data_IF_344373911963
#
_entry.id   IF_344373911963
#
_cell.length_a   1.000
_cell.length_b   1.000
_cell.length_c   1.000
_cell.angle_alpha   90.00
_cell.angle_beta   90.00
_cell.angle_gamma   90.00
#
_symmetry.space_group_name_H-M   'P 1'
#
loop_
_entity.id
_entity.type
_entity.pdbx_description
1 polymer ?
#
# COMPACT_ATOMS: atom_id res chain seq x y z
N UNK A 1 -19.29 -8.68 -35.72
CA UNK A 1 -17.81 -8.73 -36.03
C UNK A 1 -17.86 -6.90 -35.89
N UNK A 2 -17.23 -6.62 -34.80
CA UNK A 2 -17.39 -5.17 -35.06
C UNK A 2 -15.85 -4.79 -34.84
N UNK A 3 -15.25 -4.46 -36.17
CA UNK A 3 -14.36 -4.38 -36.70
C UNK A 3 -14.01 -2.84 -36.43
N UNK A 4 -13.51 -3.03 -34.88
CA UNK A 4 -12.57 -1.74 -34.35
C UNK A 4 -11.76 -0.97 -35.67
N UNK A 5 -11.72 0.55 -35.44
CA UNK A 5 -10.96 1.10 -36.09
C UNK A 5 -9.20 1.39 -35.21
N UNK A 6 -8.43 1.31 -35.99
CA UNK A 6 -6.69 1.39 -34.99
C UNK A 6 -6.65 2.72 -34.36
N UNK A 7 -6.78 3.27 -33.66
CA UNK A 7 -6.42 4.56 -33.10
C UNK A 7 -5.52 5.37 -33.95
N UNK A 8 -5.91 6.72 -34.27
CA UNK A 8 -4.77 7.28 -34.63
C UNK A 8 -3.66 7.63 -33.59
N UNK A 9 -2.56 8.24 -34.41
CA UNK A 9 -1.38 8.40 -33.34
C UNK A 9 -1.31 10.13 -33.33
N UNK A 10 -2.10 10.83 -34.55
CA UNK A 10 -2.23 12.13 -33.92
C UNK A 10 -3.73 12.65 -34.00
N UNK A 11 -3.67 13.21 -32.87
CA UNK A 11 -5.03 13.97 -32.18
C UNK A 11 -5.07 15.43 -31.66
N UNK A 12 -6.06 15.79 -32.98
CA UNK A 12 -6.20 16.80 -32.92
C UNK A 12 -6.81 17.93 -31.79
N UNK A 13 -6.83 19.34 -31.36
CA UNK A 13 -7.20 19.67 -30.24
C UNK A 13 -8.71 19.54 -29.91
N UNK A 14 -9.00 19.35 -31.50
CA UNK A 14 -11.39 19.39 -30.79
C UNK A 14 -11.47 18.05 -30.06
N UNK A 15 -10.28 16.63 -30.81
CA UNK A 15 -10.89 15.44 -30.28
C UNK A 15 -9.88 15.60 -28.60
N UNK A 16 -8.99 15.77 -28.35
CA UNK A 16 -8.29 15.71 -26.95
C UNK A 16 -7.91 17.33 -26.18
N UNK A 17 -8.66 17.59 -26.45
CA UNK A 17 -8.79 19.00 -25.76
C UNK A 17 -6.69 20.02 -25.67
N UNK A 18 -6.64 21.07 -25.70
CA UNK A 18 -5.46 21.74 -25.33
C UNK A 18 -5.56 21.96 -24.21
N UNK A 19 -3.29 22.99 -23.67
CA UNK A 19 -3.31 23.32 -22.15
C UNK A 19 -4.47 24.62 -22.03
N UNK A 20 -4.32 25.67 -22.81
CA UNK A 20 -5.33 26.44 -21.99
C UNK A 20 -7.41 26.53 -21.57
N UNK A 21 -7.46 25.45 -22.49
CA UNK A 21 -8.80 24.73 -21.58
C UNK A 21 -8.76 24.02 -20.19
N UNK A 22 -7.88 23.31 -20.72
CA UNK A 22 -7.40 22.43 -18.98
C UNK A 22 -6.63 22.90 -18.27
N UNK A 23 -6.25 24.62 -18.12
CA UNK A 23 -5.78 25.42 -17.37
C UNK A 23 -7.68 26.38 -16.64
N UNK A 24 -8.40 26.70 -17.62
CA UNK A 24 -9.37 26.94 -17.00
C UNK A 24 -9.68 25.97 -16.42
N UNK A 25 -10.25 24.86 -16.66
CA UNK A 25 -10.60 23.19 -16.55
C UNK A 25 -10.36 23.27 -14.74
N UNK A 26 -8.82 23.24 -14.64
CA UNK A 26 -8.23 23.04 -13.50
C UNK A 26 -8.87 24.34 -12.51
N UNK A 27 -8.74 25.64 -12.77
CA UNK A 27 -9.11 26.88 -11.85
C UNK A 27 -10.80 26.28 -11.66
N UNK A 28 -11.17 26.32 -12.42
CA UNK A 28 -13.13 25.77 -12.38
C UNK A 28 -13.33 24.70 -10.62
N UNK A 29 -11.98 23.75 -11.26
CA UNK A 29 -12.57 22.51 -9.88
C UNK A 29 -11.75 23.25 -9.08
N UNK A 30 -10.44 23.91 -8.65
CA UNK A 30 -10.19 24.08 -7.73
C UNK A 30 -10.59 25.73 -6.88
N UNK A 31 -11.43 26.42 -8.29
CA UNK A 31 -11.93 27.48 -7.15
C UNK A 31 -11.57 28.48 -7.07
N UNK A 32 -9.88 28.55 -7.97
CA UNK A 32 -8.77 29.81 -7.61
C UNK A 32 -9.22 30.73 -8.88
N UNK A 33 -8.74 31.74 -8.51
CA UNK A 33 -9.03 33.17 -9.21
C UNK A 33 -7.46 33.78 -9.79
N UNK A 34 -6.33 32.99 -9.09
CA UNK A 34 -4.98 33.41 -8.57
C UNK A 34 -4.88 32.92 -9.93
N UNK A 35 -3.53 33.85 -10.77
CA UNK A 35 -2.38 33.48 -11.66
C UNK A 35 -1.02 33.24 -11.66
N UNK A 36 -1.28 33.04 -9.73
CA UNK A 36 0.47 32.84 -9.45
C UNK A 36 0.34 31.51 -9.25
N UNK A 37 -0.56 30.98 -8.69
CA UNK A 37 -0.45 29.61 -8.38
C UNK A 37 -1.20 28.52 -9.35
N UNK A 38 -1.30 28.78 -10.52
CA UNK A 38 -1.32 27.56 -11.65
C UNK A 38 -0.57 27.02 -11.94
N UNK A 39 -0.54 25.54 -12.06
CA UNK A 39 0.25 24.37 -12.69
C UNK A 39 0.34 24.79 -14.21
N UNK A 40 1.27 24.99 -14.53
CA UNK A 40 1.73 25.73 -15.54
C UNK A 40 1.40 25.02 -17.47
N UNK A 41 1.23 23.53 -16.69
CA UNK A 41 0.95 22.87 -18.19
C UNK A 41 0.14 21.38 -17.39
N UNK A 42 -1.04 21.30 -17.16
CA UNK A 42 -1.99 20.56 -16.75
C UNK A 42 -2.11 20.18 -17.89
N UNK A 43 -2.59 19.03 -17.98
CA UNK A 43 -3.23 17.82 -19.27
C UNK A 43 -5.06 18.28 -18.84
N UNK A 44 -5.30 18.27 -20.55
CA UNK A 44 -6.90 18.23 -20.36
C UNK A 44 -7.61 16.93 -19.87
N UNK A 45 -8.10 16.82 -19.00
CA UNK A 45 -9.18 15.38 -18.73
C UNK A 45 -9.28 14.58 -19.86
N UNK A 46 -9.88 15.28 -21.21
CA UNK A 46 -10.41 14.67 -22.20
C UNK A 46 -9.02 13.89 -22.89
N UNK A 47 -7.99 14.49 -22.87
CA UNK A 47 -6.71 13.55 -23.60
C UNK A 47 -6.70 12.25 -22.62
N UNK A 48 -6.83 12.34 -21.47
CA UNK A 48 -6.47 11.62 -20.43
C UNK A 48 -7.20 10.26 -20.43
N UNK A 49 -8.79 10.70 -20.78
CA UNK A 49 -9.92 10.16 -20.85
C UNK A 49 -9.48 8.91 -22.32
N UNK A 50 -9.21 9.60 -23.42
CA UNK A 50 -9.15 8.81 -24.23
C UNK A 50 -8.01 7.62 -24.44
N UNK A 51 -7.01 8.08 -23.59
CA UNK A 51 -5.96 7.24 -23.35
C UNK A 51 -5.90 6.40 -22.48
N UNK A 52 -7.30 6.19 -21.26
CA UNK A 52 -7.77 5.26 -20.92
C UNK A 52 -8.53 4.47 -20.96
N UNK A 53 -9.72 4.75 -22.52
CA UNK A 53 -10.58 4.42 -22.92
C UNK A 53 -9.42 2.92 -23.87
N UNK A 54 -8.37 3.62 -24.62
CA UNK A 54 -7.95 2.66 -25.14
C UNK A 54 -7.43 1.77 -24.60
N UNK A 55 -6.70 1.89 -23.32
CA UNK A 55 -5.79 0.70 -22.73
C UNK A 55 -5.80 0.28 -21.42
N UNK A 56 -7.19 0.77 -21.17
CA UNK A 56 -7.90 0.18 -19.67
C UNK A 56 -8.98 -0.01 -19.87
N UNK A 57 -9.39 -1.00 -18.75
CA UNK A 57 -10.99 -1.60 -18.40
C UNK A 57 -11.40 -0.61 -16.92
N UNK A 58 -12.65 -0.34 -16.57
CA UNK A 58 -13.30 -0.16 -15.57
C UNK A 58 -12.72 -1.27 -14.38
N UNK A 59 -11.75 -1.10 -13.27
CA UNK A 59 -11.22 -1.80 -12.40
C UNK A 59 -10.05 -2.18 -12.32
N UNK A 60 -9.46 -1.63 -13.62
CA UNK A 60 -7.67 -1.85 -14.05
C UNK A 60 -7.01 -0.77 -12.83
N UNK A 61 -5.36 -1.32 -12.87
CA UNK A 61 -4.72 -0.33 -11.85
C UNK A 61 -4.32 0.57 -12.99
N UNK A 62 -3.84 1.94 -13.03
CA UNK A 62 -3.27 3.12 -13.62
C UNK A 62 -1.91 3.89 -12.63
N UNK A 63 -0.73 3.90 -13.10
CA UNK A 63 0.50 4.16 -12.67
C UNK A 63 0.51 5.65 -13.16
N UNK A 64 0.44 6.99 -12.30
CA UNK A 64 1.67 8.13 -12.96
C UNK A 64 2.50 8.15 -11.87
N UNK A 65 3.94 8.42 -12.24
CA UNK A 65 4.75 8.66 -11.56
C UNK A 65 4.99 9.99 -11.93
N UNK A 66 4.74 10.37 -12.68
CA UNK A 66 4.67 12.31 -12.74
C UNK A 66 3.67 12.94 -12.64
N UNK A 67 2.81 12.68 -11.09
CA UNK A 67 1.28 13.38 -11.71
C UNK A 67 1.03 14.72 -12.19
N UNK A 68 1.99 15.33 -11.45
CA UNK A 68 1.91 16.94 -11.63
C UNK A 68 0.59 17.41 -11.33
N UNK A 69 -0.42 18.14 -11.84
CA UNK A 69 -1.53 18.54 -11.44
C UNK A 69 -2.61 17.35 -11.02
N UNK A 70 -2.32 16.17 -10.69
CA UNK A 70 -3.48 15.35 -10.65
C UNK A 70 -4.72 14.98 -11.69
N UNK A 71 -4.22 15.22 -13.10
CA UNK A 71 -4.96 14.89 -14.00
C UNK A 71 -5.29 13.66 -14.06
N UNK A 72 -4.26 12.65 -14.59
CA UNK A 72 -4.42 11.19 -14.34
C UNK A 72 -5.12 10.64 -13.23
N UNK A 73 -5.25 11.03 -12.09
CA UNK A 73 -5.68 10.08 -11.13
C UNK A 73 -6.90 10.66 -10.76
N UNK A 74 -7.55 12.02 -11.19
CA UNK A 74 -8.93 12.41 -10.98
C UNK A 74 -9.80 11.47 -12.42
N UNK A 75 -9.24 11.47 -13.78
CA UNK A 75 -9.57 10.88 -14.73
C UNK A 75 -10.05 9.74 -14.29
N UNK A 76 -8.98 8.65 -13.64
CA UNK A 76 -8.72 7.52 -13.78
C UNK A 76 -9.73 7.18 -12.77
N UNK A 77 -10.25 7.86 -11.45
CA UNK A 77 -11.25 7.98 -10.73
C UNK A 77 -12.44 7.94 -11.22
N UNK A 78 -12.56 9.12 -11.79
CA UNK A 78 -14.13 9.11 -12.42
C UNK A 78 -14.69 8.23 -13.30
N UNK A 79 -13.70 7.64 -13.98
CA UNK A 79 -13.69 6.42 -14.75
C UNK A 79 -13.82 5.24 -14.39
N UNK A 80 -13.83 4.94 -13.24
CA UNK A 80 -13.98 3.71 -11.95
C UNK A 80 -12.45 2.81 -12.40
N UNK A 81 -11.56 3.21 -12.31
CA UNK A 81 -10.15 2.73 -12.48
C UNK A 81 -9.39 2.93 -10.90
N UNK A 82 -8.75 1.88 -10.87
CA UNK A 82 -7.80 2.04 -9.57
C UNK A 82 -7.03 2.67 -10.04
N UNK A 83 -5.76 3.62 -9.02
CA UNK A 83 -4.87 4.32 -9.69
C UNK A 83 -3.84 4.73 -8.27
N UNK A 84 -2.36 4.78 -8.66
CA UNK A 84 -1.58 5.02 -8.25
C UNK A 84 -0.51 6.25 -8.63
N UNK A 85 -0.79 7.60 -8.19
CA UNK A 85 0.27 8.51 -8.50
C UNK A 85 1.17 9.11 -7.98
N UNK A 86 2.28 9.55 -8.27
CA UNK A 86 3.61 9.76 -7.73
C UNK A 86 4.15 11.37 -7.73
N UNK A 87 4.14 12.11 -7.26
CA UNK A 87 4.37 13.74 -7.17
C UNK A 87 5.36 14.09 -6.00
N UNK A 88 6.51 14.58 -6.30
CA UNK A 88 7.88 14.50 -5.83
C UNK A 88 7.68 15.97 -5.06
N UNK A 89 7.54 17.18 -5.91
CA UNK A 89 6.86 18.47 -5.48
C UNK A 89 5.67 18.73 -4.61
N UNK A 90 5.64 20.09 -4.31
CA UNK A 90 4.51 20.60 -3.30
C UNK A 90 3.18 20.78 -3.83
N UNK A 91 3.26 20.18 -5.30
CA UNK A 91 2.18 19.62 -6.22
C UNK A 91 1.03 19.07 -5.97
N UNK A 92 1.75 18.05 -4.83
CA UNK A 92 0.81 16.67 -4.37
C UNK A 92 -0.07 17.30 -3.20
N UNK A 93 -0.04 17.86 -2.64
CA UNK A 93 -0.39 19.03 -1.50
C UNK A 93 -1.28 20.48 -2.03
N UNK A 94 -0.81 21.07 -3.23
CA UNK A 94 -0.87 22.57 -3.20
C UNK A 94 -2.27 22.31 -4.72
N UNK A 95 -2.11 21.00 -4.77
CA UNK A 95 -3.06 21.02 -6.77
C UNK A 95 -3.88 19.19 -6.68
N UNK A 96 -2.90 18.56 -6.69
CA UNK A 96 -3.12 16.82 -6.68
C UNK A 96 -4.53 16.56 -5.60
N UNK A 97 -3.95 17.16 -4.46
CA UNK A 97 -4.55 16.89 -3.55
C UNK A 97 -6.52 17.17 -3.39
N UNK A 98 -6.68 19.03 -3.49
CA UNK A 98 -7.67 20.01 -3.72
C UNK A 98 -8.29 19.67 -4.63
N UNK A 99 -7.97 19.24 -6.00
CA UNK A 99 -8.60 18.40 -6.85
C UNK A 99 -9.30 17.44 -6.85
N UNK A 100 -8.40 15.98 -6.28
CA UNK A 100 -8.86 14.71 -5.95
C UNK A 100 -9.95 14.98 -4.54
N UNK A 101 -9.86 15.91 -3.87
CA UNK A 101 -10.47 16.31 -3.01
C UNK A 101 -12.50 16.78 -3.32
N UNK A 102 -12.06 17.58 -4.64
CA UNK A 102 -13.27 17.65 -5.48
C UNK A 102 -13.92 16.84 -6.69
N UNK A 103 -12.88 15.83 -6.88
CA UNK A 103 -13.47 14.86 -7.39
C UNK A 103 -14.31 13.87 -6.39
N UNK A 104 -14.05 13.38 -5.64
CA UNK A 104 -14.63 13.03 -4.61
C UNK A 104 -16.02 13.39 -4.05
N UNK A 105 -15.62 15.00 -3.67
CA UNK A 105 -16.83 15.90 -3.36
C UNK A 105 -18.27 15.32 -4.56
N UNK A 106 -17.72 15.19 -5.80
CA UNK A 106 -18.66 15.13 -6.98
C UNK A 106 -18.76 16.53 -8.09
N UNK A 107 -17.56 17.11 -8.53
CA UNK A 107 -17.31 18.31 -8.77
C UNK A 107 -17.68 17.94 -10.83
N UNK A 108 -18.29 18.79 -11.55
CA UNK A 108 -19.26 18.73 -12.30
C UNK A 108 -18.27 19.42 -13.75
N UNK A 109 -16.84 19.71 -13.33
CA UNK A 109 -15.84 19.82 -14.77
C UNK A 109 -15.44 18.91 -15.50
N UNK A 110 -14.69 19.02 -16.55
CA UNK A 110 -13.90 18.20 -17.45
C UNK A 110 -14.87 17.00 -17.59
N UNK A 111 -13.99 15.93 -17.48
CA UNK A 111 -14.92 14.72 -18.30
C UNK A 111 -16.26 14.23 -17.53
N UNK A 112 -16.61 14.85 -16.16
CA UNK A 112 -17.79 14.59 -15.27
C UNK A 112 -19.08 14.34 -15.67
N UNK A 113 -19.74 15.26 -16.24
CA UNK A 113 -21.02 14.92 -17.58
C UNK A 113 -20.94 14.19 -17.99
N UNK A 114 -19.96 13.80 -18.84
CA UNK A 114 -19.56 12.82 -19.94
C UNK A 114 -19.85 11.29 -19.61
N UNK A 115 -19.05 11.11 -18.19
CA UNK A 115 -19.16 9.66 -17.24
C UNK A 115 -20.17 9.43 -16.50
N UNK A 116 -20.88 10.66 -16.32
CA UNK A 116 -22.07 10.37 -15.42
C UNK A 116 -21.62 10.61 -13.79
N UNK A 117 -20.22 11.59 -13.64
CA UNK A 117 -19.66 11.26 -12.01
C UNK A 117 -20.39 12.40 -11.15
N UNK A 118 -20.93 11.69 -10.20
CA UNK A 118 -21.73 12.13 -9.66
C UNK A 118 -20.99 12.02 -7.96
N UNK A 119 -19.37 12.04 -7.64
CA UNK A 119 -18.82 11.74 -6.64
C UNK A 119 -18.86 10.44 -6.04
N UNK A 120 -18.38 10.47 -5.06
CA UNK A 120 -17.92 9.00 -4.13
C UNK A 120 -16.70 8.60 -4.68
N UNK A 121 -16.18 7.39 -3.81
CA UNK A 121 -15.07 6.40 -3.85
C UNK A 121 -14.02 7.52 -2.69
N UNK A 122 -12.82 7.30 -2.45
CA UNK A 122 -11.78 7.94 -1.65
C UNK A 122 -10.46 7.15 -2.33
N UNK A 123 -9.41 8.52 -1.62
CA UNK A 123 -7.79 8.14 -2.01
C UNK A 123 -6.87 8.21 -0.52
N UNK A 124 -5.60 7.94 -0.71
CA UNK A 124 -4.74 7.90 0.39
C UNK A 124 -3.77 8.94 0.35
N UNK A 125 -3.36 9.75 0.46
CA UNK A 125 -2.35 10.78 0.51
C UNK A 125 -1.02 10.33 1.65
N UNK A 126 0.06 9.50 0.91
CA UNK A 126 1.26 8.89 1.70
C UNK A 126 2.14 10.16 1.71
N UNK A 127 3.24 10.28 2.42
CA UNK A 127 4.18 10.64 2.32
C UNK A 127 5.55 9.75 2.47
N UNK A 128 6.55 9.90 1.89
CA UNK A 128 7.96 9.07 2.11
C UNK A 128 8.38 9.56 3.84
N UNK A 129 8.21 8.53 4.07
CA UNK A 129 8.85 8.22 6.10
C UNK A 129 10.31 8.58 5.84
N UNK A 130 10.55 8.86 7.24
CA UNK A 130 12.20 8.12 7.32
C UNK A 130 12.69 6.91 6.53
N UNK A 131 14.05 6.63 5.75
CA UNK A 131 14.14 5.74 5.46
C UNK A 131 14.55 4.43 6.43
N UNK A 132 14.72 3.25 5.82
CA UNK A 132 14.81 2.21 6.77
C UNK A 132 16.27 1.76 6.75
N UNK A 133 16.92 2.18 5.75
CA UNK A 133 18.35 2.07 5.60
C UNK A 133 18.97 3.61 5.62
N UNK A 134 20.52 3.45 5.75
CA UNK A 134 21.31 4.42 5.04
C UNK A 134 21.87 4.12 4.21
N UNK A 135 22.80 4.98 3.90
CA UNK A 135 23.20 5.06 2.53
C UNK A 135 24.54 3.64 2.38
N UNK A 136 24.62 3.74 2.86
CA UNK A 136 25.55 2.16 3.35
C UNK A 136 24.94 0.97 3.05
N UNK A 137 23.30 0.63 3.27
CA UNK A 137 22.75 -0.27 3.46
C UNK A 137 22.42 -0.90 5.37
N UNK A 138 22.30 -0.26 5.81
CA UNK A 138 22.58 -0.47 7.37
C UNK A 138 21.17 0.10 7.63
N UNK A 139 20.31 -0.82 8.87
CA UNK A 139 18.98 0.10 9.04
C UNK A 139 19.83 1.18 9.53
N UNK A 140 18.97 1.96 9.67
CA UNK A 140 18.96 3.53 10.27
C UNK A 140 18.73 3.74 11.18
N UNK A 141 20.03 4.30 12.57
CA UNK A 141 19.95 4.24 13.69
C UNK A 141 18.65 5.03 14.35
N UNK A 142 17.93 5.34 13.80
CA UNK A 142 16.59 6.25 13.94
C UNK A 142 15.72 5.55 13.61
N UNK A 143 15.95 4.31 13.45
CA UNK A 143 14.53 3.35 12.55
C UNK A 143 13.47 3.39 14.01
N UNK A 144 11.87 3.67 13.69
CA UNK A 144 11.21 3.42 14.61
C UNK A 144 10.03 2.28 14.04
N UNK A 145 9.95 2.02 15.78
CA UNK A 145 9.17 0.11 15.85
C UNK A 145 8.47 -0.14 14.40
N UNK A 146 7.44 0.75 14.04
CA UNK A 146 6.18 0.83 13.37
C UNK A 146 6.66 0.64 11.49
N UNK A 147 7.75 1.17 11.11
CA UNK A 147 8.27 1.56 9.83
C UNK A 147 9.76 0.12 9.79
N UNK A 148 10.34 -0.64 10.77
CA UNK A 148 10.99 -1.73 10.60
C UNK A 148 9.89 -2.99 10.64
N UNK A 149 8.73 -2.59 11.58
CA UNK A 149 7.68 -3.45 11.27
C UNK A 149 7.01 -4.04 10.12
N UNK A 150 7.14 -2.52 8.98
CA UNK A 150 6.38 -2.83 7.95
C UNK A 150 7.31 -3.32 6.81
N UNK A 151 8.26 -2.80 7.03
CA UNK A 151 9.67 -3.52 6.17
C UNK A 151 10.03 -5.64 6.40
N UNK A 152 9.97 -5.70 7.48
CA UNK A 152 10.05 -6.98 8.37
C UNK A 152 8.93 -8.21 7.79
N UNK A 153 7.15 -7.36 7.86
CA UNK A 153 6.72 -7.95 7.56
C UNK A 153 6.37 -8.22 5.68
N UNK A 154 6.66 -7.07 5.00
CA UNK A 154 6.56 -7.33 3.75
C UNK A 154 7.93 -8.04 3.12
N UNK A 155 9.00 -7.93 3.62
CA UNK A 155 10.37 -9.12 3.50
C UNK A 155 9.63 -10.65 3.58
N UNK A 156 8.99 -10.91 4.23
CA UNK A 156 8.57 -12.19 5.08
C UNK A 156 7.27 -12.42 3.70
N UNK A 157 6.21 -11.36 3.71
CA UNK A 157 5.23 -11.71 2.90
C UNK A 157 4.97 -11.35 1.60
N UNK A 158 5.89 -10.42 1.55
CA UNK A 158 5.62 -9.64 0.15
C UNK A 158 4.58 -8.54 -0.24
N UNK A 159 3.74 -8.39 1.32
CA UNK A 159 3.05 -7.41 1.03
C UNK A 159 2.80 -6.37 2.25
N UNK A 160 2.14 -5.32 2.02
CA UNK A 160 1.96 -4.37 3.09
C UNK A 160 1.52 -4.49 4.68
N UNK A 161 2.16 -4.06 5.57
CA UNK A 161 1.50 -4.37 6.67
C UNK A 161 0.75 -3.05 7.36
N UNK A 162 -0.53 -3.80 7.32
CA UNK A 162 -1.10 -2.57 8.30
C UNK A 162 -1.37 -3.07 9.56
N UNK A 163 -0.86 -2.14 10.64
CA UNK A 163 -0.73 -1.96 11.77
C UNK A 163 -2.66 -2.44 12.01
N UNK A 164 -2.46 -3.81 12.89
CA UNK A 164 -4.47 -3.56 13.75
C UNK A 164 -4.77 -4.37 12.77
N UNK A 165 -4.99 -5.07 11.58
CA UNK A 165 -5.42 -5.26 10.59
C UNK A 165 -5.75 -6.89 11.27
N UNK A 166 -7.61 -6.90 11.32
CA UNK A 166 -7.71 -8.15 11.94
C UNK A 166 -7.86 -9.46 10.73
N UNK A 167 -7.48 -9.34 9.58
CA UNK A 167 -7.32 -10.29 9.18
C UNK A 167 -6.11 -10.62 8.97
N UNK A 168 -5.08 -10.21 9.62
CA UNK A 168 -3.76 -10.88 9.73
C UNK A 168 -3.77 -11.26 11.35
N UNK A 169 -4.65 -11.06 12.28
CA UNK A 169 -4.59 -11.15 13.60
C UNK A 169 -3.54 -10.34 14.34
N UNK A 170 -3.32 -9.52 13.79
CA UNK A 170 -2.12 -8.07 14.34
C UNK A 170 -2.93 -7.68 15.80
N UNK A 171 -1.80 -8.37 16.71
CA UNK A 171 -2.14 -7.04 18.23
C UNK A 171 -1.38 -5.92 18.14
N UNK A 172 -1.74 -4.76 18.41
CA UNK A 172 -1.49 -3.41 18.81
C UNK A 172 -0.50 -3.22 20.45
N UNK A 173 0.02 -3.05 20.22
CA UNK A 173 1.13 -3.49 21.66
C UNK A 173 1.82 -4.54 21.52
N UNK A 174 1.95 -5.37 21.17
CA UNK A 174 2.56 -6.71 21.21
C UNK A 174 3.67 -6.86 20.06
N UNK A 175 4.41 -8.09 20.33
CA UNK A 175 5.31 -8.29 19.43
C UNK A 175 5.06 -9.10 18.20
N UNK A 176 3.58 -9.51 18.03
CA UNK A 176 3.67 -9.90 16.85
C UNK A 176 3.17 -9.00 16.22
N UNK A 177 3.63 -8.93 15.06
CA UNK A 177 3.06 -8.25 13.61
C UNK A 177 1.92 -8.99 12.64
N UNK A 178 1.97 -10.18 12.95
CA UNK A 178 0.73 -11.07 12.10
C UNK A 178 0.84 -12.32 11.53
N UNK A 179 -0.03 -13.01 11.31
CA UNK A 179 -0.28 -14.06 10.64
C UNK A 179 -0.02 -14.25 9.29
N UNK A 180 0.58 -15.15 9.04
CA UNK A 180 0.69 -14.93 7.20
C UNK A 180 0.31 -16.47 6.55
N UNK A 181 -0.82 -15.96 5.82
CA UNK A 181 -1.51 -16.94 5.20
C UNK A 181 -1.36 -17.12 3.78
N UNK A 182 -1.64 -18.63 3.10
CA UNK A 182 -1.23 -18.66 2.06
C UNK A 182 -2.10 -18.86 1.42
N UNK A 183 -2.23 -17.62 0.85
CA UNK A 183 -3.68 -17.32 -0.26
C UNK A 183 -3.68 -17.80 -1.83
N UNK A 184 -2.05 -17.93 -2.10
CA UNK A 184 -2.28 -18.58 -3.33
C UNK A 184 -2.98 -19.93 -3.19
N UNK A 185 -3.42 -20.95 -2.19
CA UNK A 185 -3.95 -21.81 -2.00
C UNK A 185 -5.66 -21.93 -2.47
N UNK A 186 -6.19 -20.84 -2.44
CA UNK A 186 -7.20 -20.29 -1.90
C UNK A 186 -7.92 -20.44 -3.81
N UNK A 187 -8.67 -20.92 -4.15
CA UNK A 187 -9.65 -20.90 -5.51
C UNK A 187 -9.60 -19.33 -5.71
N UNK A 188 -9.02 -18.89 -7.38
CA UNK A 188 -9.61 -17.24 -7.55
C UNK A 188 -11.13 -17.51 -7.32
N UNK A 189 -11.74 -16.41 -7.49
CA UNK A 189 -13.50 -16.63 -7.84
C UNK A 189 -12.88 -15.96 -9.51
N UNK A 190 -13.60 -16.82 -10.86
CA UNK A 190 -13.73 -16.34 -12.49
C UNK A 190 -13.47 -15.37 -12.34
N UNK A 191 -13.86 -13.85 -11.44
CA UNK A 191 -13.80 -12.92 -11.93
C UNK A 191 -13.29 -11.61 -11.56
N UNK A 192 -11.84 -12.75 -11.08
CA UNK A 192 -10.23 -11.78 -10.23
C UNK A 192 -10.80 -11.10 -9.42
N UNK A 193 -11.70 -10.97 -9.00
CA UNK A 193 -11.83 -10.34 -7.62
C UNK A 193 -11.38 -11.35 -6.06
N UNK A 194 -10.43 -10.38 -5.31
CA UNK A 194 -10.58 -11.28 -3.86
C UNK A 194 -11.74 -11.40 -3.12
N UNK A 195 -12.31 -12.51 -3.01
CA UNK A 195 -13.48 -12.57 -1.92
C UNK A 195 -13.12 -12.07 -1.05
N UNK A 196 -13.49 -10.94 -0.11
CA UNK A 196 -13.75 -10.86 0.79
C UNK A 196 -14.96 -11.59 1.32
N UNK A 197 -14.69 -12.27 1.80
CA UNK A 197 -16.16 -13.49 2.91
C UNK A 197 -17.26 -12.72 2.31
N UNK A 198 -18.03 -13.38 2.25
CA UNK A 198 -19.78 -13.46 1.90
C UNK A 198 -19.96 -14.39 2.60
N UNK A 199 -20.69 -14.58 3.71
CA UNK A 199 -21.08 -14.97 4.67
C UNK A 199 -22.20 -16.65 4.23
N UNK A 200 -22.22 -16.50 2.43
CA UNK A 200 -23.28 -17.78 2.08
C UNK A 200 -22.83 -18.25 1.14
N UNK A 201 -21.32 -18.68 1.12
CA UNK A 201 -20.81 -20.14 -0.25
C UNK A 201 -20.31 -20.83 0.81
N UNK A 202 -20.54 -22.47 0.02
CA UNK A 202 -20.10 -23.35 0.96
C UNK A 202 -18.84 -23.42 1.14
N UNK A 203 -18.13 -23.72 2.62
CA UNK A 203 -16.68 -23.64 3.21
C UNK A 203 -15.78 -23.89 2.09
N UNK A 204 -14.96 -22.98 1.73
CA UNK A 204 -13.71 -23.17 1.05
C UNK A 204 -12.98 -23.39 2.28
N UNK A 205 -12.31 -24.58 2.41
CA UNK A 205 -11.31 -24.57 3.62
C UNK A 205 -10.17 -23.28 3.78
N UNK A 206 -10.23 -22.56 4.90
CA UNK A 206 -9.52 -21.49 5.48
C UNK A 206 -7.81 -21.72 5.09
N UNK A 207 -7.53 -20.57 4.63
CA UNK A 207 -6.08 -20.56 4.10
C UNK A 207 -5.36 -21.05 5.28
N UNK A 208 -4.65 -22.27 4.96
CA UNK A 208 -3.20 -22.32 5.96
C UNK A 208 -2.79 -21.26 6.68
N UNK A 209 -2.15 -21.24 7.54
CA UNK A 209 -1.34 -20.38 8.32
C UNK A 209 0.27 -21.09 7.97
N UNK A 210 0.83 -20.15 7.04
CA UNK A 210 2.28 -20.26 6.42
C UNK A 210 3.45 -19.45 8.20
N UNK A 211 3.20 -18.74 8.41
CA UNK A 211 4.17 -18.53 9.39
C UNK A 211 3.22 -17.32 10.52
N UNK A 212 3.56 -17.09 11.88
CA UNK A 212 3.38 -16.29 13.28
C UNK A 212 4.85 -15.17 12.59
N UNK A 213 4.38 -14.10 12.86
CA UNK A 213 5.98 -12.86 12.51
C UNK A 213 5.57 -11.99 14.05
N UNK A 214 7.10 -12.52 14.57
CA UNK A 214 7.32 -11.60 15.75
C UNK A 214 8.25 -10.39 15.61
N UNK A 215 8.10 -9.58 16.01
CA UNK A 215 9.55 -8.12 15.87
C UNK A 215 9.66 -7.88 17.38
N UNK A 216 10.81 -8.56 17.70
CA UNK A 216 11.56 -7.55 19.12
C UNK A 216 12.56 -6.73 19.32
N UNK A 217 11.82 -5.24 19.27
CA UNK A 217 12.38 -4.41 19.01
C UNK A 217 11.98 -3.15 20.17
N UNK A 218 12.61 -2.69 20.74
CA UNK A 218 12.26 -1.23 21.52
C UNK A 218 12.72 -0.03 21.21
N UNK A 219 12.68 0.54 19.86
CA UNK A 219 13.08 1.69 19.07
C UNK A 219 14.86 2.05 19.44
N UNK A 220 15.58 0.91 19.92
CA UNK A 220 16.65 1.19 20.03
C UNK A 220 17.59 0.27 19.53
N UNK A 221 18.42 0.24 18.25
CA UNK A 221 19.21 -0.64 17.72
C UNK A 221 20.30 -0.96 18.26
N UNK A 222 20.88 -2.04 18.24
CA UNK A 222 22.28 -2.58 19.45
C UNK A 222 21.91 -2.72 20.72
N UNK A 223 21.02 -2.50 20.97
CA UNK A 223 20.51 -3.38 22.62
C UNK A 223 19.94 -4.72 22.92
N UNK A 224 21.70 -5.32 23.15
CA UNK A 224 21.50 -6.74 23.47
C UNK A 224 21.04 -7.30 24.93
N UNK A 225 20.94 -6.26 25.68
CA UNK A 225 20.34 -6.55 27.22
C UNK A 225 19.51 -7.68 26.96
N UNK A 226 19.01 -8.00 28.06
CA UNK A 226 18.63 -9.25 28.46
C UNK A 226 17.11 -9.23 28.66
N UNK A 227 16.67 -7.82 29.22
CA UNK A 227 15.86 -7.10 29.56
C UNK A 227 14.95 -5.98 28.84
N UNK A 228 16.10 -5.60 27.99
CA UNK A 228 15.69 -4.55 26.81
C UNK A 228 14.57 -4.53 25.94
N UNK A 229 14.21 -6.14 26.10
CA UNK A 229 13.23 -6.08 25.00
C UNK A 229 13.54 -6.50 23.16
N UNK A 230 14.68 -6.24 23.06
CA UNK A 230 15.23 -7.30 21.70
C UNK A 230 16.20 -8.46 21.82
N UNK A 231 15.91 -8.84 22.61
CA UNK A 231 16.61 -10.46 23.10
C UNK A 231 15.46 -11.27 23.04
N UNK A 232 15.48 -12.65 22.88
CA UNK A 232 14.95 -13.95 22.55
C UNK A 232 15.68 -14.15 23.97
N UNK A 233 15.16 -14.91 25.30
CA UNK A 233 15.68 -14.77 25.89
C UNK A 233 15.21 -16.54 26.42
N UNK A 234 14.96 -17.18 27.21
CA UNK A 234 13.44 -18.14 27.73
C UNK A 234 12.57 -18.20 28.04
N UNK A 235 12.77 -16.74 29.09
CA UNK A 235 11.03 -15.93 29.75
C UNK A 235 10.67 -15.11 28.42
N UNK A 236 11.41 -14.66 27.51
CA UNK A 236 10.42 -14.03 26.36
C UNK A 236 9.78 -14.88 25.25
N UNK A 237 10.81 -16.14 25.23
CA UNK A 237 10.31 -17.26 24.15
C UNK A 237 8.99 -18.10 25.01
N UNK A 238 8.99 -18.15 26.55
CA UNK A 238 7.75 -18.46 27.19
C UNK A 238 6.72 -17.93 26.70
N UNK A 239 6.60 -16.11 26.77
CA UNK A 239 5.73 -15.34 26.83
C UNK A 239 4.81 -15.72 25.30
N UNK A 240 5.97 -15.45 24.15
CA UNK A 240 5.98 -15.44 23.07
C UNK A 240 5.15 -16.50 22.27
N UNK A 241 5.54 -17.74 23.07
CA UNK A 241 4.60 -19.16 23.08
C UNK A 241 3.10 -18.91 23.61
N UNK A 242 2.88 -18.76 24.99
CA UNK A 242 1.64 -18.27 25.24
C UNK A 242 0.67 -17.25 24.74
N UNK A 243 1.15 -16.01 23.86
CA UNK A 243 0.74 -15.26 23.29
C UNK A 243 0.02 -15.95 22.44
N UNK A 244 1.31 -16.45 21.03
CA UNK A 244 0.82 -17.12 20.32
C UNK A 244 -0.19 -18.78 20.36
N UNK A 245 0.02 -19.14 21.64
CA UNK A 245 -1.26 -20.01 21.82
C UNK A 245 -2.94 -19.29 22.17
N UNK A 246 -2.91 -18.28 22.45
CA UNK A 246 -3.78 -17.28 22.38
C UNK A 246 -4.09 -16.57 20.91
N UNK A 247 -3.33 -16.85 19.52
CA UNK A 247 -3.77 -16.58 18.96
C UNK A 247 -4.49 -17.16 17.35
N UNK A 248 -5.19 -16.66 16.53
CA UNK A 248 -6.37 -17.10 15.48
C UNK A 248 -5.45 -18.50 14.54
N UNK A 249 -3.58 -18.18 14.97
CA UNK A 249 -3.52 -19.41 14.43
C UNK A 249 -2.64 -20.39 15.22
N UNK A 250 -2.55 -20.72 16.20
CA UNK A 250 -1.71 -21.37 17.26
C UNK A 250 -0.90 -22.49 17.01
N UNK A 251 -1.50 -22.91 15.57
CA UNK A 251 -0.37 -23.78 15.04
C UNK A 251 0.62 -23.60 13.94
N UNK A 252 0.59 -22.59 13.25
CA UNK A 252 1.49 -21.59 12.43
C UNK A 252 2.99 -21.66 12.86
N UNK A 253 3.85 -22.43 12.56
CA UNK A 253 5.70 -21.70 12.91
C UNK A 253 5.98 -20.36 13.24
N UNK A 254 6.31 -20.13 14.28
CA UNK A 254 6.97 -18.53 14.54
C UNK A 254 8.34 -17.92 14.37
N UNK A 255 8.51 -16.88 13.53
CA UNK A 255 9.33 -16.10 12.85
C UNK A 255 9.19 -14.86 13.75
N UNK A 256 10.47 -15.26 14.36
CA UNK A 256 10.90 -14.18 15.78
C UNK A 256 12.41 -13.08 15.23
N UNK A 257 12.21 -12.44 14.64
CA UNK A 257 13.55 -11.05 14.54
C UNK A 257 13.49 -10.29 15.93
N UNK A 258 15.25 -10.23 16.11
CA UNK A 258 15.47 -9.87 17.23
C UNK A 258 16.76 -9.68 16.83
N UNK A 259 17.78 -8.47 18.24
CA UNK A 259 19.11 -8.74 18.07
C UNK A 259 20.24 -9.31 18.53
N UNK A 260 19.73 -10.38 19.28
CA UNK A 260 19.94 -11.06 20.16
C UNK A 260 19.47 -12.78 20.42
N UNK A 261 19.68 -13.60 20.68
CA UNK A 261 19.44 -14.65 20.77
C UNK A 261 19.89 -15.49 21.68
N UNK A 262 19.44 -15.67 23.20
CA UNK A 262 20.14 -16.60 24.10
C UNK A 262 19.26 -17.94 24.19
N UNK A 263 18.46 -18.47 23.41
CA UNK A 263 18.25 -19.60 23.83
C UNK A 263 19.03 -20.76 22.66
N UNK A 264 18.86 -21.91 22.37
CA UNK A 264 19.87 -22.72 21.95
C UNK A 264 18.60 -23.40 20.96
N UNK A 265 20.08 -23.84 19.72
CA UNK A 265 18.99 -24.22 18.48
C UNK A 265 18.27 -25.84 18.49
N UNK A 266 18.44 -26.31 19.58
CA UNK A 266 17.59 -27.56 19.91
C UNK A 266 16.18 -27.32 20.46
N UNK A 267 16.36 -26.03 21.32
CA UNK A 267 14.81 -26.04 22.12
C UNK A 267 13.91 -24.77 21.33
N UNK A 268 15.04 -24.17 19.86
CA UNK A 268 14.28 -23.38 19.06
C UNK A 268 13.43 -24.13 18.36
N UNK A 269 14.16 -24.95 17.49
CA UNK A 269 13.56 -26.33 17.12
C UNK A 269 12.45 -26.86 17.83
N UNK A 270 12.63 -27.24 18.54
CA UNK A 270 11.71 -27.36 19.45
C UNK A 270 10.23 -27.06 20.01
N UNK A 271 10.48 -25.92 19.62
CA UNK A 271 9.33 -24.80 19.96
C UNK A 271 8.60 -24.16 18.42
N UNK A 272 9.39 -24.85 17.61
CA UNK A 272 8.71 -24.72 16.28
C UNK A 272 9.16 -22.82 15.47
N UNK A 273 10.40 -22.63 16.23
CA UNK A 273 10.71 -20.99 16.08
C UNK A 273 11.79 -20.97 15.34
N UNK A 274 11.33 -20.05 14.15
CA UNK A 274 12.75 -19.64 13.64
C UNK A 274 13.09 -18.13 14.26
N UNK A 275 14.66 -17.88 14.36
CA UNK A 275 15.24 -16.87 14.86
C UNK A 275 15.65 -16.17 13.86
N UNK A 276 15.89 -14.59 13.48
CA UNK A 276 16.62 -14.26 12.47
C UNK A 276 16.92 -12.93 13.08
N UNK A 277 18.22 -12.66 13.15
CA UNK A 277 18.83 -11.48 13.30
C UNK A 277 18.52 -9.94 12.87
N UNK A 278 18.69 -8.75 13.71
CA UNK A 278 18.78 -7.29 13.38
C UNK A 278 19.99 -7.14 14.18
N UNK A 279 20.70 -6.02 12.94
CA UNK A 279 20.68 -6.29 11.31
C UNK A 279 20.57 -7.00 10.32
N UNK A 280 21.35 -8.36 10.86
CA UNK A 280 22.41 -9.05 9.90
C UNK A 280 21.26 -9.58 9.40
N UNK A 281 19.82 -9.71 9.11
CA UNK A 281 19.27 -10.76 7.87
C UNK A 281 17.90 -10.17 7.68
N UNK A 282 18.18 -8.38 7.52
CA UNK A 282 17.68 -7.63 6.91
C UNK A 282 18.88 -6.37 6.21
N UNK A 283 18.30 -6.64 4.64
CA UNK A 283 19.00 -6.13 3.64
C UNK A 283 18.28 -5.39 2.99
N UNK A 284 18.99 -3.92 3.05
CA UNK A 284 18.32 -3.32 1.10
C UNK A 284 18.28 -4.39 -0.08
N UNK A 285 16.94 -4.75 -0.27
CA UNK A 285 17.17 -5.49 -1.56
C UNK A 285 17.93 -4.98 -2.72
#
# INVERSE_FOLDING_TARGET
KNDGVVPQTWWVHDFAGHTDASRKEAREVLGTTSLVDDFITPKPELLISRVLEIATKPGDLVLDSFLGSGTTAAVAHKMGRRWIGIEMGEHARTHCLPRLLKVVEGEAGGISRAVGWAGGGGFRLVQLGAPVFDAAGHIHPEVRFDTLAAFVWQQETGRAHTPGDPATGACPGTPLLGIHYDLDSCPRSPDGRESLISPQTPQAAAPAPRAAIYLLFNGILGDKRPAGGNVLTREVLAALLALHAGSAAPQAPLVVYGEACRVGPARLAQAGVTFRHIPHDIRAG
#
